data_IF_006768492077
#
_entry.id   IF_006768492077
#
_cell.length_a   1.000
_cell.length_b   1.000
_cell.length_c   1.000
_cell.angle_alpha   90.00
_cell.angle_beta   90.00
_cell.angle_gamma   90.00
#
_symmetry.space_group_name_H-M   'P 1'
#
loop_
_entity.id
_entity.type
_entity.pdbx_description
1 polymer ?
#
# COMPACT_ATOMS: atom_id res chain seq x y z
N UNK A 1 -11.37 10.62 25.38
CA UNK A 1 -10.26 11.10 24.92
C UNK A 1 -9.87 10.32 23.21
N UNK A 2 -10.03 11.10 22.35
CA UNK A 2 -9.06 11.17 21.49
C UNK A 2 -8.11 10.42 21.09
N UNK A 3 -7.38 9.37 20.81
CA UNK A 3 -6.49 8.65 20.18
C UNK A 3 -6.22 9.52 18.87
N UNK A 4 -5.18 10.52 19.23
CA UNK A 4 -4.96 11.11 18.56
C UNK A 4 -3.52 10.70 17.67
N UNK A 5 -2.94 9.98 16.10
CA UNK A 5 -2.36 9.42 15.57
C UNK A 5 -0.65 10.40 16.40
N UNK A 6 0.03 10.13 16.20
CA UNK A 6 1.47 10.44 16.78
C UNK A 6 1.63 11.16 15.38
N UNK A 7 1.90 12.17 15.08
CA UNK A 7 2.01 13.01 13.53
C UNK A 7 3.71 12.67 13.52
N UNK A 8 4.28 12.67 14.62
CA UNK A 8 5.62 12.96 14.32
C UNK A 8 6.69 11.62 13.92
N UNK A 9 5.53 10.29 14.06
CA UNK A 9 5.68 9.22 13.07
C UNK A 9 5.09 8.59 12.36
N UNK A 10 4.48 9.35 11.93
CA UNK A 10 3.43 8.68 11.00
C UNK A 10 3.80 9.99 9.45
N UNK A 11 3.32 8.51 8.22
CA UNK A 11 3.81 9.05 6.71
C UNK A 11 2.06 8.83 6.43
N UNK A 12 1.28 9.91 5.56
CA UNK A 12 0.07 9.72 5.00
C UNK A 12 -0.35 9.98 3.90
N UNK A 13 -0.73 9.32 3.05
CA UNK A 13 -1.25 9.91 1.60
C UNK A 13 -2.58 9.31 1.63
N UNK A 14 -3.59 10.02 0.40
CA UNK A 14 -4.78 8.90 0.40
C UNK A 14 -5.04 10.07 -1.33
N UNK A 15 -6.17 9.26 -2.20
CA UNK A 15 -6.42 9.58 -3.36
C UNK A 15 -8.26 9.35 -2.99
N UNK A 16 -9.01 9.89 -3.71
CA UNK A 16 -10.44 9.70 -4.13
C UNK A 16 -10.63 8.78 -5.56
N UNK A 17 -10.71 7.47 -5.52
CA UNK A 17 -10.58 6.93 -6.99
C UNK A 17 -11.96 6.46 -7.35
N UNK A 18 -12.43 6.63 -8.79
CA UNK A 18 -13.60 6.10 -9.42
C UNK A 18 -13.78 5.12 -9.27
N UNK A 19 -14.06 4.14 -8.15
CA UNK A 19 -14.29 2.56 -8.54
C UNK A 19 -14.86 2.45 -6.78
N UNK A 20 -15.94 1.38 -6.69
CA UNK A 20 -16.21 1.43 -5.56
C UNK A 20 -15.65 0.54 -4.20
N UNK A 21 -15.69 0.55 -3.11
CA UNK A 21 -15.13 -0.30 -2.38
C UNK A 21 -14.13 -0.97 -2.25
N UNK A 22 -15.84 -2.35 -2.76
CA UNK A 22 -15.38 -4.06 -2.84
C UNK A 22 -14.43 -4.07 -4.46
N UNK A 23 -14.47 -3.02 -5.06
CA UNK A 23 -13.44 -3.32 -6.58
C UNK A 23 -12.07 -3.25 -5.74
N UNK A 24 -11.93 -1.87 -4.41
CA UNK A 24 -11.06 -1.39 -5.13
C UNK A 24 -9.85 -2.66 -3.95
N UNK A 25 -10.64 -2.65 -3.27
CA UNK A 25 -10.03 -3.97 -2.41
C UNK A 25 -9.78 -4.73 -2.83
N UNK A 26 -10.46 -5.54 -3.70
CA UNK A 26 -9.93 -6.56 -5.17
C UNK A 26 -8.60 -6.59 -5.58
N UNK A 27 -8.25 -4.99 -5.61
CA UNK A 27 -7.12 -4.34 -6.82
C UNK A 27 -5.72 -5.01 -5.29
N UNK A 28 -6.25 -5.18 -3.80
CA UNK A 28 -5.29 -5.02 -2.67
C UNK A 28 -4.80 -6.72 -2.36
N UNK A 29 -6.30 -8.05 -2.81
CA UNK A 29 -5.98 -8.96 -2.55
C UNK A 29 -5.49 -9.99 -3.67
N UNK A 30 -4.75 -9.69 -4.84
CA UNK A 30 -4.63 -10.55 -5.68
C UNK A 30 -3.40 -10.06 -6.10
N UNK A 31 -2.25 -11.04 -6.48
CA UNK A 31 -0.75 -10.39 -6.88
C UNK A 31 -0.87 -9.98 -8.46
N UNK A 32 -1.96 -10.72 -9.36
CA UNK A 32 -1.79 -10.32 -10.63
C UNK A 32 -2.40 -8.56 -10.83
N UNK A 33 -3.19 -8.13 -9.90
CA UNK A 33 -3.65 -6.44 -9.85
C UNK A 33 -2.18 -6.19 -9.16
N UNK A 34 -1.88 -6.41 -8.11
CA UNK A 34 -0.55 -5.82 -7.18
C UNK A 34 0.39 -5.89 -8.67
N UNK A 35 0.72 -6.55 -8.79
CA UNK A 35 2.14 -6.31 -9.73
C UNK A 35 1.54 -5.57 -10.92
N UNK A 36 0.53 -5.24 -11.24
CA UNK A 36 0.13 -3.96 -12.16
C UNK A 36 0.24 -2.41 -11.58
N UNK A 37 0.54 -2.35 -10.54
CA UNK A 37 0.35 -0.93 -9.60
C UNK A 37 0.66 -0.61 -9.14
N UNK A 38 1.33 -1.47 -7.61
CA UNK A 38 2.15 -1.04 -6.41
C UNK A 38 3.37 -1.03 -7.32
N UNK A 39 3.73 0.51 -6.19
CA UNK A 39 4.80 1.15 -6.13
C UNK A 39 5.07 2.33 -7.24
N UNK A 40 5.50 3.14 -6.61
CA UNK A 40 5.57 4.53 -7.43
C UNK A 40 6.44 4.46 -9.02
N UNK A 41 5.92 5.40 -9.63
CA UNK A 41 6.52 5.50 -10.87
C UNK A 41 8.06 5.07 -11.40
N UNK A 42 8.24 4.09 -12.63
CA UNK A 42 9.39 3.45 -12.83
C UNK A 42 9.82 2.51 -11.89
N UNK A 43 9.05 1.90 -11.01
CA UNK A 43 8.85 0.40 -10.14
C UNK A 43 7.92 -0.53 -11.07
N UNK A 44 8.29 -1.95 -10.69
CA UNK A 44 7.85 -2.92 -11.38
C UNK A 44 7.65 -4.29 -10.13
N UNK A 45 6.26 -4.37 -9.65
CA UNK A 45 6.75 -5.36 -8.55
C UNK A 45 6.41 -6.24 -8.88
N UNK A 46 7.10 -7.75 -8.81
CA UNK A 46 6.93 -8.87 -8.85
C UNK A 46 6.90 -9.76 -8.05
N UNK A 47 5.63 -10.45 -7.59
CA UNK A 47 5.55 -11.34 -6.61
C UNK A 47 6.16 -12.33 -6.88
N UNK A 48 6.89 -12.72 -5.25
CA UNK A 48 7.14 -14.24 -5.12
C UNK A 48 5.74 -14.81 -4.22
N UNK A 49 5.36 -14.38 -3.46
CA UNK A 49 4.72 -15.91 -2.95
C UNK A 49 3.41 -14.39 -2.24
N UNK A 50 2.16 -15.16 -2.09
CA UNK A 50 1.11 -14.36 -1.31
C UNK A 50 0.20 -15.29 -0.84
N UNK A 51 0.35 -14.84 0.30
CA UNK A 51 -0.93 -15.55 1.36
C UNK A 51 -1.55 -14.70 2.25
N UNK A 52 -3.44 -14.30 1.61
CA UNK A 52 -3.61 -13.26 2.23
C UNK A 52 -4.92 -13.80 3.08
N UNK A 53 -3.85 -13.75 3.97
CA UNK A 53 -4.72 -14.09 5.52
C UNK A 53 -4.02 -13.56 6.60
N UNK A 54 -5.03 -13.46 7.86
CA UNK A 54 -4.04 -13.07 9.19
C UNK A 54 -2.66 -13.87 9.12
N UNK A 55 -1.78 -13.22 9.50
CA UNK A 55 -0.12 -13.83 9.57
C UNK A 55 -0.06 -14.59 8.20
N UNK A 56 -0.47 -14.18 6.99
CA UNK A 56 0.12 -14.64 6.34
C UNK A 56 1.11 -13.65 5.31
N UNK A 57 1.75 -14.00 4.73
CA UNK A 57 2.79 -13.11 4.38
C UNK A 57 3.07 -12.56 2.45
N UNK A 58 3.26 -11.73 2.43
CA UNK A 58 3.03 -10.91 0.36
C UNK A 58 4.88 -10.96 0.73
N UNK A 59 5.45 -11.32 -0.30
CA UNK A 59 6.79 -11.25 -0.59
C UNK A 59 6.96 -11.18 -1.96
N UNK A 60 7.27 -10.07 -1.94
CA UNK A 60 7.72 -9.49 -3.60
C UNK A 60 8.91 -8.66 -3.94
N UNK A 61 9.14 -8.40 -4.91
CA UNK A 61 10.64 -7.87 -4.82
C UNK A 61 9.80 -6.34 -6.06
N UNK A 62 10.46 -4.73 -5.93
CA UNK A 62 10.07 -4.14 -6.70
C UNK A 62 11.42 -3.82 -7.64
N UNK A 63 11.26 -4.00 -9.04
CA UNK A 63 12.00 -3.39 -9.54
C UNK A 63 12.34 -2.30 -10.41
N UNK A 64 13.74 -1.21 -9.32
CA UNK A 64 13.71 0.00 -9.92
C UNK A 64 14.60 0.04 -11.03
N UNK A 65 14.69 1.61 -11.37
CA UNK A 65 15.50 2.07 -12.25
C UNK A 65 17.65 1.65 -12.18
N UNK A 66 17.31 1.72 -10.98
CA UNK A 66 18.81 1.88 -10.00
C UNK A 66 18.80 0.33 -9.32
N UNK A 67 18.02 -0.30 -9.29
CA UNK A 67 18.17 -1.96 -8.10
C UNK A 67 16.94 -2.25 -7.74
N UNK A 68 17.29 -3.36 -7.58
CA UNK A 68 15.91 -4.30 -7.40
C UNK A 68 15.88 -3.99 -5.43
N UNK A 69 14.59 -4.11 -5.08
CA UNK A 69 14.28 -4.06 -3.82
C UNK A 69 12.90 -4.77 -3.03
N UNK A 70 13.72 -5.98 -2.61
CA UNK A 70 13.15 -6.51 -1.50
C UNK A 70 12.18 -6.37 -0.40
N UNK A 71 10.66 -6.61 -0.48
CA UNK A 71 9.74 -6.79 -0.04
C UNK A 71 8.83 -7.97 0.70
N UNK A 72 8.64 -7.59 2.45
CA UNK A 72 7.35 -8.39 2.67
C UNK A 72 6.37 -7.83 3.43
N UNK A 73 4.95 -8.48 3.48
CA UNK A 73 4.19 -7.77 4.47
C UNK A 73 3.52 -9.04 5.18
N UNK A 74 3.16 -8.62 6.12
CA UNK A 74 2.76 -9.66 7.20
C UNK A 74 1.27 -8.72 7.40
N UNK A 75 0.22 -9.41 7.24
CA UNK A 75 -1.14 -9.23 7.22
C UNK A 75 -1.25 -9.48 8.73
N UNK A 76 -1.87 -8.21 9.47
CA UNK A 76 -2.56 -8.46 10.96
C UNK A 76 -3.91 -8.21 10.98
N UNK A 77 -4.20 -7.30 10.55
CA UNK A 77 -6.00 -7.14 10.14
C UNK A 77 -6.42 -7.07 8.58
N UNK A 78 -7.34 -7.86 8.57
CA UNK A 78 -8.02 -8.14 6.93
C UNK A 78 -9.46 -7.49 7.23
N UNK A 79 -10.17 -6.29 7.16
CA UNK A 79 -11.55 -6.29 7.37
C UNK A 79 -11.98 -5.72 6.03
N UNK A 80 -12.65 -6.89 5.02
CA UNK A 80 -12.77 -6.32 3.63
C UNK A 80 -14.30 -5.76 3.82
N UNK A 81 -14.76 -4.34 2.86
CA UNK A 81 -13.64 -4.00 2.09
C UNK A 81 -12.93 -2.61 2.29
N UNK A 82 -12.97 -2.26 3.64
CA UNK A 82 -12.54 -1.25 4.45
C UNK A 82 -11.34 -1.16 5.08
N UNK A 83 -10.31 -2.06 5.12
CA UNK A 83 -9.03 -2.16 5.72
C UNK A 83 -7.93 -3.41 5.83
N UNK A 84 -7.12 -2.82 6.02
CA UNK A 84 -5.84 -3.36 6.08
C UNK A 84 -4.70 -2.85 6.99
N UNK A 85 -4.77 -4.36 7.59
CA UNK A 85 -3.04 -3.70 8.43
C UNK A 85 -2.16 -4.33 8.33
N UNK A 86 -0.87 -4.25 8.22
CA UNK A 86 0.47 -4.84 8.30
C UNK A 86 1.38 -4.67 8.76
N UNK A 87 2.67 -5.15 8.95
CA UNK A 87 4.04 -5.05 9.11
C UNK A 87 4.38 -5.15 7.71
N UNK A 88 5.64 -4.11 7.52
CA UNK A 88 6.20 -4.04 5.72
C UNK A 88 7.93 -3.81 6.05
N UNK A 89 8.42 -4.89 5.84
CA UNK A 89 9.92 -4.54 5.75
C UNK A 89 10.62 -5.12 5.06
N UNK A 90 11.85 -5.05 4.44
CA UNK A 90 12.84 -5.05 3.14
C UNK A 90 13.07 -6.47 2.93
N UNK A 91 14.23 -7.05 3.64
CA UNK A 91 14.51 -8.64 3.43
C UNK A 91 14.03 -9.22 4.43
N UNK A 92 13.64 -10.48 4.26
CA UNK A 92 12.40 -11.22 5.04
C UNK A 92 12.83 -11.82 6.52
N UNK A 93 14.48 -11.33 6.38
CA UNK A 93 15.01 -11.83 7.34
C UNK A 93 15.49 -10.83 8.36
N UNK A 94 14.96 -9.87 8.28
CA UNK A 94 14.92 -8.83 9.14
C UNK A 94 13.45 -8.44 9.49
N UNK A 95 13.48 -7.38 10.85
CA UNK A 95 12.50 -6.62 11.52
C UNK A 95 11.78 -5.89 10.43
N UNK A 96 10.32 -5.63 10.62
CA UNK A 96 9.48 -5.13 10.24
C UNK A 96 10.13 -3.35 10.20
N UNK A 97 9.77 -2.52 8.68
CA UNK A 97 10.07 -1.44 8.94
C UNK A 97 9.00 -0.09 9.50
N UNK A 98 8.33 -0.64 9.44
CA UNK A 98 7.27 0.25 9.84
C UNK A 98 5.84 -0.85 9.86
N UNK A 99 4.91 0.24 10.37
CA UNK A 99 3.43 -0.49 10.32
C UNK A 99 2.71 0.11 9.31
N UNK A 100 1.78 -0.81 8.01
CA UNK A 100 1.16 -0.27 7.37
C UNK A 100 -0.47 -0.16 7.79
N UNK A 101 -1.56 0.89 7.29
CA UNK A 101 -2.89 0.82 7.31
C UNK A 101 -3.24 1.09 6.06
N UNK A 102 -3.89 0.64 5.43
CA UNK A 102 -4.66 0.96 4.32
C UNK A 102 -6.65 1.01 4.50
N UNK A 103 -7.08 2.11 4.59
CA UNK A 103 -8.22 2.39 4.84
C UNK A 103 -8.96 2.52 3.76
N UNK A 104 -10.23 2.20 3.04
CA UNK A 104 -11.42 2.39 2.01
C UNK A 104 -12.92 3.34 2.38
N UNK A 105 -12.92 4.00 2.61
CA UNK A 105 -14.32 4.72 2.87
C UNK A 105 -15.22 4.90 1.59
N UNK A 106 -16.14 4.41 1.50
CA UNK A 106 -17.13 5.28 0.85
C UNK A 106 -17.31 6.65 0.47
N UNK A 107 -17.42 7.22 -0.91
CA UNK A 107 -17.56 8.55 -0.91
C UNK A 107 -18.51 8.27 -2.50
N UNK A 108 -19.53 8.37 -2.01
CA UNK A 108 -21.26 8.44 -3.50
C UNK A 108 -20.45 7.26 -4.13
N UNK A 109 -20.38 6.72 -5.10
CA UNK A 109 -20.15 5.93 -5.86
C UNK A 109 -18.14 5.50 -6.20
N UNK A 110 -17.68 6.55 -5.24
CA UNK A 110 -15.96 6.36 -5.57
C UNK A 110 -15.97 5.97 -3.96
N UNK A 111 -14.42 5.94 -3.66
CA UNK A 111 -13.72 5.28 -2.51
C UNK A 111 -12.50 6.24 -2.46
N UNK A 112 -12.58 6.83 -1.17
CA UNK A 112 -11.50 7.15 -0.48
C UNK A 112 -9.78 6.52 -0.13
N UNK A 113 -9.46 6.26 -0.86
CA UNK A 113 -8.17 4.88 -0.14
C UNK A 113 -7.13 6.47 0.41
N UNK A 114 -6.96 5.68 1.79
CA UNK A 114 -5.69 6.08 2.68
C UNK A 114 -5.00 5.22 3.17
N UNK A 115 -3.44 5.32 3.05
CA UNK A 115 -2.26 4.52 3.07
C UNK A 115 -1.44 5.42 4.88
N UNK A 116 -1.28 4.90 5.53
CA UNK A 116 -0.66 5.28 6.64
C UNK A 116 0.26 4.53 7.01
N UNK A 117 1.86 4.98 6.97
CA UNK A 117 2.58 4.28 7.19
C UNK A 117 3.03 4.87 9.20
N UNK A 118 3.06 3.96 10.17
CA UNK A 118 3.59 3.92 11.41
C UNK A 118 4.95 3.78 11.59
N UNK A 119 5.76 4.44 11.84
CA UNK A 119 7.07 4.20 12.31
C UNK A 119 7.45 3.99 14.09
N UNK A 120 8.07 3.24 14.14
CA UNK A 120 8.95 2.92 15.60
C UNK A 120 9.39 4.52 15.82
N UNK A 121 10.08 5.32 15.19
CA UNK A 121 11.41 6.35 15.54
C UNK A 121 10.81 7.81 14.61
N UNK A 122 10.78 8.70 15.31
CA UNK A 122 10.99 9.97 14.35
C UNK A 122 11.71 10.12 13.16
N UNK A 123 12.63 9.51 13.64
CA UNK A 123 13.80 10.06 12.87
C UNK A 123 13.87 8.33 11.78
N UNK A 124 13.31 7.43 12.15
CA UNK A 124 13.11 7.07 10.77
C UNK A 124 11.75 7.22 9.83
N UNK A 125 10.84 7.75 10.37
CA UNK A 125 10.44 8.74 9.50
C UNK A 125 10.41 9.31 8.86
N UNK A 126 11.48 10.45 9.27
CA UNK A 126 11.84 11.79 9.00
C UNK A 126 12.65 10.87 7.62
N UNK A 127 14.07 9.76 8.10
CA UNK A 127 14.69 9.62 6.96
C UNK A 127 13.90 8.75 5.64
N UNK A 128 12.40 8.28 5.38
CA UNK A 128 11.56 8.02 5.00
C UNK A 128 11.20 9.09 4.58
N UNK A 129 10.71 9.92 4.82
CA UNK A 129 10.72 11.12 4.21
C UNK A 129 11.30 11.89 3.06
N UNK A 130 12.89 11.96 3.50
CA UNK A 130 14.00 12.68 2.79
C UNK A 130 13.69 11.70 1.36
N UNK A 131 13.61 10.23 1.65
CA UNK A 131 13.55 9.21 0.66
C UNK A 131 12.93 9.63 -0.53
N UNK A 132 11.69 10.66 -0.29
CA UNK A 132 10.47 10.78 -0.91
C UNK A 132 9.34 9.83 -1.00
N UNK A 133 9.09 9.29 0.17
CA UNK A 133 7.78 8.67 0.72
C UNK A 133 6.41 9.06 0.34
N UNK A 134 6.30 10.19 0.64
CA UNK A 134 4.79 11.01 -0.36
C UNK A 134 4.71 11.35 -1.53
N UNK A 135 5.57 11.66 -2.07
CA UNK A 135 5.60 11.68 -3.94
C UNK A 135 5.36 10.51 -4.31
N UNK A 136 6.30 9.40 -3.68
CA UNK A 136 6.02 7.87 -4.30
C UNK A 136 4.34 7.05 -3.76
N UNK A 137 4.32 7.56 -2.84
CA UNK A 137 3.04 7.08 -2.46
C UNK A 137 1.76 7.77 -3.40
N UNK A 138 1.89 9.14 -3.53
CA UNK A 138 0.61 10.02 -4.20
C UNK A 138 1.16 8.82 -5.90
N UNK A 139 2.02 9.28 -6.24
CA UNK A 139 2.27 8.01 -7.44
C UNK A 139 1.63 6.97 -7.61
N UNK A 140 2.21 5.82 -6.09
CA UNK A 140 1.56 4.57 -5.82
C UNK A 140 0.00 4.66 -6.45
N UNK A 141 -0.81 5.92 -5.87
CA UNK A 141 -2.36 5.99 -6.03
C UNK A 141 -2.69 6.21 -6.80
N UNK A 142 -2.03 7.12 -8.03
CA UNK A 142 -1.83 7.50 -9.08
C UNK A 142 -1.98 6.30 -10.13
N UNK A 143 -1.51 5.68 -10.20
CA UNK A 143 -1.24 4.35 -10.73
C UNK A 143 -2.12 3.29 -10.59
N UNK A 144 -2.67 3.25 -9.36
CA UNK A 144 -4.24 2.45 -8.78
C UNK A 144 -5.30 3.06 -9.99
N UNK A 145 -5.37 4.35 -9.56
CA UNK A 145 -6.87 5.00 -10.44
C UNK A 145 -6.59 4.44 -11.73
N UNK A 146 -5.59 4.90 -12.57
CA UNK A 146 -5.32 4.44 -13.70
C UNK A 146 -5.44 3.25 -14.25
N UNK A 147 -5.03 2.07 -13.58
CA UNK A 147 -5.68 0.68 -13.71
C UNK A 147 -6.81 0.46 -13.73
N UNK A 148 -7.57 1.11 -12.36
CA UNK A 148 -9.13 0.91 -12.24
C UNK A 148 -9.43 1.64 -13.60
N UNK A 149 -9.28 2.82 -14.05
CA UNK A 149 -9.79 3.09 -15.34
C UNK A 149 -10.01 2.07 -16.89
N UNK A 150 -8.31 1.75 -16.56
CA UNK A 150 -8.04 0.87 -18.04
C UNK A 150 -9.14 -0.30 -17.65
N UNK A 151 -9.06 -1.26 -16.82
CA UNK A 151 -10.24 -2.23 -16.06
C UNK A 151 -11.39 -1.80 -16.71
N UNK A 152 -12.04 -0.61 -16.45
CA UNK A 152 -13.56 -0.25 -16.25
C UNK A 152 -13.44 -0.89 -17.73
N UNK A 153 -12.55 0.43 -18.57
CA UNK A 153 -12.99 0.72 -20.12
C UNK A 153 -12.68 -0.69 -20.62
N UNK A 154 -12.33 -1.85 -20.21
CA UNK A 154 -12.05 -2.94 -21.13
C UNK A 154 -13.32 -4.02 -20.06
N UNK A 155 -14.06 -3.85 -19.32
CA UNK A 155 -15.47 -4.67 -18.91
C UNK A 155 -14.89 -5.40 -17.57
N UNK A 156 -13.97 -5.27 -17.37
CA UNK A 156 -13.41 -5.71 -16.60
C UNK A 156 -13.87 -6.02 -14.88
#
# INVERSE_FOLDING_TARGET
MTMTLDNSRTIQVDRLVNAPPELVFRMLTDPKHLDQWWGPNGFRTETHEMNFSVGGVWRYTMHGPDRDWPNWIRYKEITPPTRLVYDHGGEITEPALFQGTISLEPEADRTRITITLLFQTTEARDATLEFGAVEGGKQTLARLEAYLEMGQACGV
#
